data_IF_635845204472
#
_entry.id   IF_635845204472
#
_cell.length_a   1.000
_cell.length_b   1.000
_cell.length_c   1.000
_cell.angle_alpha   90.00
_cell.angle_beta   90.00
_cell.angle_gamma   90.00
#
_symmetry.space_group_name_H-M   'P 1'
#
loop_
_entity.id
_entity.type
_entity.pdbx_description
1 polymer ?
#
# COMPACT_ATOMS: atom_id res chain seq x y z
N UNK A 1 -17.06 11.56 -4.80
CA UNK A 1 -17.23 10.04 -4.25
C UNK A 1 -18.18 9.76 -4.19
N UNK A 2 -18.39 8.25 -4.19
CA UNK A 2 -19.84 7.91 -4.04
C UNK A 2 -20.14 8.35 -2.32
N UNK A 3 -21.33 8.00 -2.33
CA UNK A 3 -22.12 8.66 -1.00
C UNK A 3 -21.94 7.39 -0.32
N UNK A 4 -21.27 7.54 1.13
CA UNK A 4 -20.95 6.16 1.95
C UNK A 4 -19.64 5.50 1.76
N UNK A 5 -18.77 6.42 0.76
CA UNK A 5 -16.91 6.00 0.69
C UNK A 5 -16.44 7.29 0.81
N UNK A 6 -14.88 7.31 1.82
CA UNK A 6 -13.84 8.04 2.40
C UNK A 6 -12.58 7.75 1.89
N UNK A 7 -12.28 8.54 1.11
CA UNK A 7 -10.88 8.65 0.82
C UNK A 7 -9.49 8.93 1.42
N UNK A 8 -8.96 8.04 2.23
CA UNK A 8 -7.64 8.39 2.58
C UNK A 8 -6.56 7.65 1.89
N UNK A 9 -5.67 8.43 2.51
CA UNK A 9 -4.17 8.72 2.42
C UNK A 9 -2.93 8.31 3.49
N UNK A 10 -2.89 6.97 2.51
CA UNK A 10 -1.78 6.59 4.06
C UNK A 10 -0.07 7.13 3.24
N UNK A 11 0.54 7.29 4.52
CA UNK A 11 2.23 7.43 4.48
C UNK A 11 2.55 6.27 4.96
N UNK A 12 3.39 5.04 4.40
CA UNK A 12 4.38 3.78 4.66
C UNK A 12 5.67 4.28 4.68
N UNK A 13 6.36 3.88 6.13
CA UNK A 13 7.95 3.94 5.77
C UNK A 13 8.16 2.20 5.86
N UNK A 14 9.24 1.89 4.63
CA UNK A 14 9.10 0.55 4.29
C UNK A 14 10.70 0.77 4.61
N UNK A 15 11.56 -0.44 5.25
CA UNK A 15 12.46 -0.25 6.12
C UNK A 15 13.17 -2.12 6.29
N UNK A 16 14.41 -2.02 6.35
CA UNK A 16 14.76 -3.69 6.39
C UNK A 16 15.72 -3.49 8.06
N UNK A 17 16.04 -4.21 8.29
CA UNK A 17 17.34 -4.56 9.29
C UNK A 17 18.59 -5.19 9.05
N UNK A 18 17.68 -6.04 7.89
CA UNK A 18 19.09 -6.89 7.09
C UNK A 18 19.64 -6.33 6.08
N UNK A 19 18.77 -5.38 5.51
CA UNK A 19 19.37 -4.91 4.07
C UNK A 19 18.82 -3.42 3.49
N UNK A 20 19.79 -2.80 2.85
CA UNK A 20 19.32 -1.62 2.07
C UNK A 20 18.45 -2.13 0.93
N UNK A 21 16.93 -1.75 1.36
CA UNK A 21 15.88 -1.66 -0.07
C UNK A 21 16.39 -0.93 -1.22
N UNK A 22 16.53 -1.97 -2.13
CA UNK A 22 16.45 -1.23 -3.45
C UNK A 22 14.73 -0.71 -4.05
N UNK A 23 15.21 -0.39 -5.23
CA UNK A 23 13.50 0.49 -5.56
C UNK A 23 12.58 -0.92 -5.77
N UNK A 24 13.16 -1.67 -6.35
CA UNK A 24 12.27 -2.89 -6.95
C UNK A 24 11.99 -3.45 -5.59
N UNK A 25 12.67 -3.75 -4.65
CA UNK A 25 12.39 -4.44 -3.14
C UNK A 25 10.83 -3.38 -2.71
N UNK A 26 11.06 -2.51 -2.94
CA UNK A 26 10.18 -1.29 -2.48
C UNK A 26 8.83 -1.52 -3.15
N UNK A 27 8.89 -1.68 -4.54
CA UNK A 27 7.90 -2.05 -5.61
C UNK A 27 6.67 -2.90 -5.14
N UNK A 28 7.88 -4.40 -4.84
CA UNK A 28 7.15 -5.65 -4.36
C UNK A 28 6.32 -5.33 -3.35
N UNK A 29 7.08 -4.53 -2.04
CA UNK A 29 6.46 -4.96 -0.71
C UNK A 29 4.89 -3.88 -1.41
N UNK A 30 5.14 -2.71 -1.83
CA UNK A 30 3.96 -1.97 -1.80
C UNK A 30 3.39 -2.78 -2.73
N UNK A 31 2.98 -3.81 -3.75
CA UNK A 31 2.30 -3.96 -4.43
C UNK A 31 1.77 -5.32 -3.49
N UNK A 32 2.47 -5.80 -2.40
CA UNK A 32 2.19 -6.74 -1.63
C UNK A 32 0.70 -5.64 -0.23
N UNK A 33 1.58 -4.65 -0.15
CA UNK A 33 0.77 -4.02 0.74
C UNK A 33 -0.72 -3.60 -0.04
N UNK A 34 -0.64 -3.37 -0.78
CA UNK A 34 -2.01 -2.84 -1.83
C UNK A 34 -3.12 -4.23 -2.20
N UNK A 35 -2.61 -4.84 -2.32
CA UNK A 35 -2.86 -6.37 -2.75
C UNK A 35 -3.71 -6.93 -1.02
N UNK A 36 -2.76 -6.58 -0.54
CA UNK A 36 -3.21 -7.14 1.37
C UNK A 36 -5.23 -5.70 1.68
N UNK A 37 -4.64 -4.30 1.34
CA UNK A 37 -5.88 -3.41 1.73
C UNK A 37 -6.89 -3.48 0.88
N UNK A 38 -6.69 -4.18 -0.34
CA UNK A 38 -7.98 -4.82 -1.11
C UNK A 38 -8.86 -5.75 -0.57
N UNK A 39 -7.91 -6.82 -0.58
CA UNK A 39 -8.40 -7.58 -0.14
C UNK A 39 -9.28 -8.00 1.50
N UNK A 40 -8.77 -7.26 2.45
CA UNK A 40 -9.27 -7.28 3.89
C UNK A 40 -10.23 -6.23 3.76
N UNK A 41 -9.86 -5.02 3.21
CA UNK A 41 -10.82 -3.99 3.14
C UNK A 41 -11.85 -3.54 2.22
N UNK A 42 -11.73 -4.66 1.14
CA UNK A 42 -12.91 -3.68 -0.18
C UNK A 42 -12.12 -2.64 -0.52
N UNK A 43 -10.74 -2.34 -0.21
CA UNK A 43 -10.23 -1.02 -0.70
C UNK A 43 -10.04 -0.53 -2.20
N UNK A 44 -10.98 0.29 -2.89
CA UNK A 44 -10.32 0.50 -3.91
C UNK A 44 -9.44 1.90 -4.07
N UNK A 45 -7.80 1.45 -4.56
CA UNK A 45 -6.96 2.18 -4.87
C UNK A 45 -7.35 3.21 -5.65
N UNK A 46 -7.23 4.67 -5.76
CA UNK A 46 -7.42 5.90 -6.53
C UNK A 46 -6.19 6.36 -6.70
N UNK A 47 -5.60 6.15 -7.85
CA UNK A 47 -3.98 7.01 -8.67
C UNK A 47 -4.46 8.24 -9.01
#
# INVERSE_FOLDING_TARGET
MPEGKKSVMFRFWLASDEKTLSSGDIDLLRERLLKKLEFVLGAKLRY
#
